data_IF_012042564729
#
_entry.id   IF_012042564729
#
_cell.length_a   1.000
_cell.length_b   1.000
_cell.length_c   1.000
_cell.angle_alpha   90.00
_cell.angle_beta   90.00
_cell.angle_gamma   90.00
#
_symmetry.space_group_name_H-M   'P 1'
#
loop_
_entity.id
_entity.type
_entity.pdbx_description
1 polymer ?
#
# COMPACT_ATOMS: atom_id res chain seq x y z
N UNK A 1 -13.10 -6.97 -16.30
CA UNK A 1 -11.79 -5.66 -15.82
C UNK A 1 -11.89 -5.25 -14.67
N UNK A 2 -11.90 -5.62 -13.53
CA UNK A 2 -11.98 -5.02 -12.37
C UNK A 2 -11.48 -3.29 -12.09
N UNK A 3 -12.64 -2.80 -11.58
CA UNK A 3 -12.74 -1.63 -11.51
C UNK A 3 -12.36 -0.98 -9.81
N UNK A 4 -10.49 -1.24 -9.36
CA UNK A 4 -10.72 -0.72 -8.36
C UNK A 4 -10.94 0.64 -8.03
N UNK A 5 -10.56 1.83 -9.00
CA UNK A 5 -10.81 3.16 -9.06
C UNK A 5 -11.67 3.79 -8.18
N UNK A 6 -12.63 3.13 -7.89
CA UNK A 6 -14.08 3.90 -7.34
C UNK A 6 -14.57 2.57 -6.42
N UNK A 7 -13.44 2.01 -5.97
CA UNK A 7 -14.10 0.93 -4.75
C UNK A 7 -14.21 1.45 -3.67
N UNK A 8 -15.66 1.13 -3.24
CA UNK A 8 -15.65 1.44 -1.72
C UNK A 8 -15.49 0.87 -0.51
N UNK A 9 -14.50 -0.59 -0.58
CA UNK A 9 -14.04 -0.73 0.56
C UNK A 9 -12.51 -0.34 0.54
N UNK A 10 -12.13 0.41 -0.34
CA UNK A 10 -10.87 1.18 -0.46
C UNK A 10 -10.75 2.90 0.26
N UNK A 11 -9.87 2.73 0.58
CA UNK A 11 -9.98 4.73 1.35
C UNK A 11 -9.95 5.20 0.03
N UNK A 12 -10.27 6.71 0.55
CA UNK A 12 -9.97 7.57 -0.96
C UNK A 12 -8.73 7.82 -1.83
N UNK A 13 -7.82 7.53 -0.78
CA UNK A 13 -6.60 7.54 -1.18
C UNK A 13 -5.99 6.81 -2.15
N UNK A 14 -6.21 5.60 -1.69
CA UNK A 14 -5.85 4.39 -2.31
C UNK A 14 -6.42 4.58 -3.26
N UNK A 15 -7.60 4.88 -4.31
CA UNK A 15 -8.62 4.98 -5.61
C UNK A 15 -7.89 5.75 -5.80
N UNK A 16 -7.35 7.35 -5.72
CA UNK A 16 -6.97 8.39 -5.96
C UNK A 16 -5.20 7.69 -6.55
N UNK A 17 -4.64 6.95 -5.69
CA UNK A 17 -3.26 6.32 -6.45
C UNK A 17 -3.36 5.76 -7.55
N UNK A 18 -4.18 4.87 -7.29
CA UNK A 18 -4.66 3.75 -8.82
C UNK A 18 -4.90 4.50 -9.89
N UNK A 19 -5.69 5.33 -9.81
CA UNK A 19 -6.21 6.64 -11.02
C UNK A 19 -4.41 6.90 -11.54
N UNK A 20 -3.78 7.85 -10.53
CA UNK A 20 -2.39 8.29 -11.11
C UNK A 20 -1.35 7.57 -11.85
N UNK A 21 -1.81 6.03 -11.06
CA UNK A 21 -0.30 5.17 -11.63
C UNK A 21 -0.76 4.83 -12.92
N UNK A 22 -2.28 4.66 -13.52
CA UNK A 22 -3.05 4.53 -14.66
C UNK A 22 -2.41 5.69 -15.91
N UNK A 23 -2.77 6.62 -15.22
CA UNK A 23 -3.56 7.59 -15.93
C UNK A 23 -1.56 8.49 -16.27
N UNK A 24 -1.51 9.24 -15.28
CA UNK A 24 -0.04 9.40 -15.26
C UNK A 24 1.36 8.90 -15.10
N UNK A 25 1.16 7.64 -14.56
CA UNK A 25 2.51 6.86 -14.74
C UNK A 25 2.12 6.15 -16.37
N UNK A 26 1.34 5.56 -16.02
CA UNK A 26 0.66 4.51 -17.39
C UNK A 26 1.18 3.15 -17.62
N UNK A 27 1.56 2.77 -16.45
CA UNK A 27 1.45 1.35 -16.20
C UNK A 27 0.46 0.79 -16.44
N UNK A 28 1.11 -1.11 -16.87
CA UNK A 28 0.11 -1.58 -16.91
C UNK A 28 -1.09 -2.12 -16.19
N UNK A 29 -2.12 -2.71 -17.03
CA UNK A 29 -3.01 -3.04 -16.02
C UNK A 29 -2.87 -4.37 -15.07
N UNK A 30 -1.93 -5.26 -15.79
CA UNK A 30 -1.04 -6.01 -14.92
C UNK A 30 -0.62 -5.33 -13.45
N UNK A 31 -0.03 -4.39 -13.91
CA UNK A 31 0.89 -4.25 -12.79
C UNK A 31 0.59 -3.52 -11.57
N UNK A 32 -0.72 -2.88 -12.52
CA UNK A 32 -1.58 -1.49 -11.34
C UNK A 32 -2.41 -3.30 -10.55
N UNK A 33 -3.08 -3.71 -10.69
CA UNK A 33 -3.59 -4.75 -10.38
C UNK A 33 -2.61 -5.50 -8.87
N UNK A 34 -1.69 -5.97 -9.55
CA UNK A 34 -0.21 -6.78 -8.51
C UNK A 34 -0.05 -5.76 -7.55
N UNK A 35 0.24 -4.18 -7.62
CA UNK A 35 0.35 -3.29 -6.73
C UNK A 35 -0.52 -2.97 -5.72
N UNK A 36 -1.48 -3.15 -6.25
CA UNK A 36 -3.33 -2.81 -5.67
C UNK A 36 -3.07 -4.10 -4.60
N UNK A 37 -2.97 -4.90 -4.57
CA UNK A 37 -3.28 -6.34 -3.83
C UNK A 37 -2.27 -5.93 -2.53
N UNK A 38 -0.42 -5.70 -3.05
CA UNK A 38 0.24 -5.56 -2.48
C UNK A 38 -0.06 -4.06 -1.31
N UNK A 39 -0.52 -3.20 -2.13
CA UNK A 39 -1.06 -2.00 -1.24
C UNK A 39 -1.86 -2.35 -0.38
N UNK A 40 -3.30 -2.86 -0.74
CA UNK A 40 -4.24 -3.14 0.27
C UNK A 40 -3.91 -4.15 1.38
N UNK A 41 -3.09 -4.82 0.97
CA UNK A 41 -2.27 -6.27 2.66
C UNK A 41 -1.59 -5.78 3.21
N UNK A 42 -0.64 -4.02 2.84
CA UNK A 42 0.37 -3.47 3.82
C UNK A 42 -1.35 -2.61 4.27
N UNK A 43 -2.13 -1.78 3.90
CA UNK A 43 -2.84 -0.90 4.69
C UNK A 43 -3.46 -2.01 5.74
N UNK A 44 -4.03 -3.14 5.10
CA UNK A 44 -4.69 -4.06 6.35
C UNK A 44 -4.31 -4.26 7.43
N UNK A 45 -2.65 -4.84 6.94
CA UNK A 45 -1.42 -5.07 7.68
C UNK A 45 -1.58 -4.25 8.90
N UNK A 46 -1.49 -2.74 8.32
CA UNK A 46 -0.92 -1.43 9.73
C UNK A 46 -2.36 -1.32 10.40
N UNK A 47 -3.35 -1.41 9.72
CA UNK A 47 -4.81 -1.41 10.43
C UNK A 47 -5.08 -2.68 11.36
N UNK A 48 -4.94 -3.38 11.25
CA UNK A 48 -4.94 -4.65 12.35
C UNK A 48 -3.66 -4.21 13.37
N UNK A 49 -2.63 -3.73 13.35
CA UNK A 49 -2.00 -4.04 14.11
C UNK A 49 -2.03 -2.90 15.01
N UNK A 50 -2.37 -1.54 14.58
CA UNK A 50 -2.98 -0.39 14.97
C UNK A 50 -4.09 -0.62 15.87
N UNK A 51 -5.10 -1.73 15.55
CA UNK A 51 -6.34 -1.48 16.46
C UNK A 51 -6.09 -2.76 17.04
N UNK A 52 -5.23 -3.29 16.86
CA UNK A 52 -5.87 -5.19 17.91
C UNK A 52 -6.07 -5.78 17.33
N UNK A 53 -6.79 -5.94 16.08
CA UNK A 53 -7.60 -6.97 15.06
C UNK A 53 -7.09 -8.10 14.69
N UNK A 54 -7.42 -8.87 13.97
CA UNK A 54 -7.09 -10.00 12.68
C UNK A 54 -7.20 -9.37 11.20
N UNK A 55 -6.11 -9.58 10.88
CA UNK A 55 -6.01 -8.83 9.55
C UNK A 55 -7.01 -9.15 8.49
N UNK A 56 -7.44 -10.51 9.09
CA UNK A 56 -9.27 -10.69 7.80
C UNK A 56 -10.29 -9.51 8.40
N UNK A 57 -10.23 -9.27 9.40
CA UNK A 57 -11.30 -8.47 10.03
C UNK A 57 -10.74 -7.22 9.62
N UNK A 58 -9.52 -6.48 8.99
CA UNK A 58 -9.39 -4.54 8.70
C UNK A 58 -10.05 -4.23 7.51
N UNK A 59 -10.78 -3.74 7.69
CA UNK A 59 -11.79 -2.29 6.93
C UNK A 59 -10.97 -1.40 7.03
N UNK A 60 -10.27 -1.62 5.81
CA UNK A 60 -9.66 -0.17 4.96
C UNK A 60 -9.97 0.92 4.71
N UNK A 61 -11.58 0.92 4.71
CA UNK A 61 -12.68 2.00 3.80
C UNK A 61 -12.68 3.19 5.01
N UNK A 62 -12.05 3.13 5.86
CA UNK A 62 -12.10 4.05 7.45
C UNK A 62 -10.84 4.58 7.85
N UNK A 63 -9.93 4.20 7.08
CA UNK A 63 -8.78 4.46 7.65
C UNK A 63 -7.89 6.14 6.92
N UNK A 64 -7.56 6.79 7.56
CA UNK A 64 -7.58 7.99 7.70
C UNK A 64 -5.98 8.62 7.57
N UNK A 65 -6.15 9.59 6.79
CA UNK A 65 -4.61 10.62 6.24
C UNK A 65 -3.78 10.47 7.91
N UNK A 66 -4.22 10.44 8.98
CA UNK A 66 -3.59 10.44 10.45
C UNK A 66 -2.68 9.35 10.49
N UNK A 67 -3.26 8.53 10.29
CA UNK A 67 -3.24 6.84 10.08
C UNK A 67 -2.22 6.71 9.95
N UNK A 68 -1.85 7.08 8.09
CA UNK A 68 -0.49 7.24 7.29
C UNK A 68 0.44 7.67 7.69
N UNK A 69 0.45 8.66 8.38
CA UNK A 69 0.95 9.81 9.11
C UNK A 69 2.02 9.06 9.84
N UNK A 70 1.56 8.09 10.45
CA UNK A 70 2.33 7.58 11.97
C UNK A 70 2.79 6.03 10.95
N UNK A 71 3.19 5.87 9.96
CA UNK A 71 4.02 4.69 9.78
C UNK A 71 5.01 4.80 9.27
N UNK A 72 6.15 3.84 10.11
CA UNK A 72 7.66 3.95 9.80
C UNK A 72 8.43 3.38 8.95
N UNK A 73 9.42 3.43 8.79
CA UNK A 73 9.97 2.62 7.62
C UNK A 73 10.06 1.01 9.00
N UNK A 74 10.00 0.56 10.18
CA UNK A 74 10.08 -0.42 10.78
C UNK A 74 8.90 -0.48 10.91
N UNK A 75 7.49 -0.22 10.61
CA UNK A 75 6.46 -0.75 10.04
C UNK A 75 6.29 -1.41 8.67
N UNK A 76 7.44 -0.82 7.55
CA UNK A 76 7.66 -1.55 6.65
C UNK A 76 8.03 -2.53 6.51
N UNK A 77 9.09 -2.55 7.46
CA UNK A 77 10.16 -3.79 7.03
C UNK A 77 9.69 -5.12 7.93
N UNK A 78 8.77 -4.58 8.79
CA UNK A 78 7.77 -5.74 9.64
C UNK A 78 6.63 -6.26 8.05
N UNK A 79 6.12 -5.60 7.66
CA UNK A 79 5.34 -6.02 6.73
C UNK A 79 6.01 -6.76 5.82
N UNK A 80 6.75 -6.58 5.42
CA UNK A 80 7.76 -7.13 4.04
C UNK A 80 8.30 -8.36 4.75
N UNK A 81 8.34 -8.89 5.77
CA UNK A 81 8.77 -10.01 6.57
C UNK A 81 7.57 -10.68 6.55
N UNK A 82 6.66 -10.28 7.30
CA UNK A 82 5.26 -10.73 7.73
C UNK A 82 5.07 -11.43 5.93
N UNK A 83 4.92 -10.42 5.30
CA UNK A 83 4.66 -10.70 3.77
C UNK A 83 5.38 -11.89 2.87
N UNK A 84 6.67 -12.31 3.17
CA UNK A 84 7.76 -13.00 2.36
C UNK A 84 7.94 -14.27 3.13
N UNK A 85 7.41 -14.28 4.24
CA UNK A 85 7.70 -15.93 5.15
C UNK A 85 7.16 -17.42 4.66
N UNK A 86 6.21 -16.88 3.55
CA UNK A 86 5.40 -18.54 3.36
C UNK A 86 5.25 -18.60 1.90
N UNK A 87 6.02 -18.27 0.81
CA UNK A 87 6.01 -18.21 -0.80
C UNK A 87 6.56 -18.65 -1.32
N UNK A 88 6.96 -19.26 -1.86
CA UNK A 88 7.77 -20.10 -3.16
C UNK A 88 8.65 -19.02 -3.92
N UNK A 89 7.80 -17.87 -3.95
CA UNK A 89 8.49 -16.82 -5.09
C UNK A 89 8.70 -15.56 -3.76
N UNK A 90 9.59 -15.90 -3.03
CA UNK A 90 9.39 -14.82 -1.85
C UNK A 90 10.47 -13.28 -2.40
N UNK A 91 11.57 -13.84 -2.82
CA UNK A 91 12.35 -13.07 -3.75
C UNK A 91 11.77 -11.93 -4.51
N UNK A 92 11.15 -12.51 -5.65
CA UNK A 92 10.35 -11.84 -6.47
C UNK A 92 9.05 -10.54 -5.26
N UNK A 93 8.62 -11.39 -5.19
CA UNK A 93 7.00 -11.34 -4.63
C UNK A 93 7.60 -10.19 -3.45
N UNK A 94 8.71 -10.04 -2.57
CA UNK A 94 9.27 -9.28 -1.98
C UNK A 94 9.84 -7.83 -2.65
N UNK A 95 10.36 -8.00 -3.71
CA UNK A 95 11.16 -6.98 -5.07
C UNK A 95 9.75 -6.05 -5.40
N UNK A 96 8.48 -7.26 -5.53
CA UNK A 96 7.86 -6.03 -6.15
C UNK A 96 6.76 -5.95 -4.96
N UNK A 97 7.14 -6.15 -3.74
CA UNK A 97 5.85 -5.19 -2.37
C UNK A 97 6.89 -3.58 -2.49
N UNK A 98 8.24 -3.95 -2.44
CA UNK A 98 8.97 -3.00 -2.21
C UNK A 98 8.91 -1.85 -2.94
N UNK A 99 8.69 -2.13 -4.92
CA UNK A 99 8.39 -1.44 -5.65
C UNK A 99 7.19 -0.89 -5.28
N UNK A 100 6.04 -1.60 -4.85
CA UNK A 100 4.59 -0.99 -4.78
C UNK A 100 4.46 0.03 -3.76
N UNK A 101 5.03 -0.18 -2.71
CA UNK A 101 5.50 0.65 -1.51
C UNK A 101 6.22 1.74 -1.79
N UNK A 102 7.49 2.03 -2.25
CA UNK A 102 7.91 2.83 -2.83
C UNK A 102 7.28 3.86 -3.64
N UNK A 103 6.82 3.26 -4.40
CA UNK A 103 5.82 3.96 -5.76
C UNK A 103 4.78 4.55 -4.68
N UNK A 104 3.74 4.06 -4.01
CA UNK A 104 2.52 4.45 -3.39
C UNK A 104 3.21 5.78 -2.57
N UNK A 105 4.50 5.79 -1.61
CA UNK A 105 4.33 6.56 -0.41
C UNK A 105 5.11 7.75 -0.78
N UNK A 106 6.07 7.55 -2.23
CA UNK A 106 6.13 8.95 -3.13
C UNK A 106 5.02 9.67 -4.05
N UNK A 107 3.95 8.77 -3.80
CA UNK A 107 2.94 9.65 -4.22
C UNK A 107 1.93 10.26 -3.25
N UNK A 108 2.11 10.06 -1.80
CA UNK A 108 1.50 10.65 -0.78
C UNK A 108 2.23 11.32 -0.22
N UNK A 109 3.78 11.54 -0.55
CA UNK A 109 4.43 12.33 -0.11
C UNK A 109 5.44 13.77 -1.23
N UNK A 110 5.10 13.18 -2.09
CA UNK A 110 5.34 14.27 -3.64
C UNK A 110 4.07 14.80 -3.85
N UNK A 111 2.97 13.65 -4.52
CA UNK A 111 2.22 14.13 -5.61
C UNK A 111 0.70 14.32 -4.47
N UNK A 112 0.66 13.99 -3.78
CA UNK A 112 -0.92 14.21 -2.73
C UNK A 112 -0.51 14.74 -1.78
N UNK A 113 0.78 15.05 -1.02
CA UNK A 113 1.56 16.20 -0.13
C UNK A 113 1.09 15.85 1.20
N UNK A 114 0.57 14.57 1.29
CA UNK A 114 -0.23 14.65 2.69
C UNK A 114 0.55 14.15 4.11
N UNK A 115 1.39 13.52 3.83
CA UNK A 115 2.88 13.04 4.47
C UNK A 115 4.16 13.91 4.53
N UNK A 116 4.54 14.39 5.88
CA UNK A 116 5.54 15.11 5.46
C UNK A 116 6.95 14.71 5.60
N UNK A 117 7.59 13.21 5.66
CA UNK A 117 8.45 12.59 5.73
C UNK A 117 7.55 11.35 4.98
N UNK A 118 9.18 10.52 3.83
CA UNK A 118 8.56 9.38 3.85
C UNK A 118 9.31 8.04 3.55
N UNK A 119 8.49 7.21 4.74
CA UNK A 119 9.40 6.25 5.58
C UNK A 119 9.83 5.43 4.31
N UNK A 120 8.99 5.25 2.93
CA UNK A 120 10.00 3.92 2.51
C UNK A 120 10.86 5.50 1.56
N UNK A 121 11.65 5.98 1.40
CA UNK A 121 12.46 6.55 0.83
C UNK A 121 13.97 6.17 0.85
N UNK A 122 13.90 5.12 1.59
CA UNK A 122 15.58 4.55 1.49
C UNK A 122 15.20 2.89 1.42
N UNK A 123 14.35 2.24 1.29
CA UNK A 123 13.95 0.98 0.90
C UNK A 123 15.26 0.26 0.38
#
# INVERSE_FOLDING_TARGET
MMNNYNNKENPEFLNDYLVHIKIVQMLSERTIEEYYLDIRLFLKYIYANTHDICIDDADISSMTISELKKISVSDIYSFIYYASDERKNADRARYRKVSSLRSFFKYLHKVLKVIDSNPAQDL
#
